data_IF_775304025525
#
_entry.id   IF_775304025525
#
_cell.length_a   1.000
_cell.length_b   1.000
_cell.length_c   1.000
_cell.angle_alpha   90.00
_cell.angle_beta   90.00
_cell.angle_gamma   90.00
#
_symmetry.space_group_name_H-M   'P 1'
#
loop_
_entity.id
_entity.type
_entity.pdbx_description
1 polymer ?
#
# COMPACT_ATOMS: atom_id res chain seq x y z
N UNK A 1 0.70 -26.22 12.80
CA UNK A 1 -0.37 -26.38 13.82
C UNK A 1 -1.65 -27.22 13.27
N UNK A 2 -1.12 -28.05 12.30
CA UNK A 2 -2.33 -29.06 11.86
C UNK A 2 -2.49 -30.48 12.76
N UNK A 3 -3.80 -30.48 13.12
CA UNK A 3 -4.47 -31.12 14.14
C UNK A 3 -3.72 -31.32 15.84
N UNK A 4 -3.66 -30.08 16.04
CA UNK A 4 -3.74 -29.82 17.44
C UNK A 4 -5.05 -29.31 17.59
N UNK A 5 -5.41 -29.39 18.72
CA UNK A 5 -7.14 -29.07 19.50
C UNK A 5 -8.00 -29.87 18.56
N UNK A 6 -8.06 -30.59 17.53
CA UNK A 6 -8.98 -31.69 16.69
C UNK A 6 -9.03 -30.27 15.60
N UNK A 7 -8.49 -28.83 15.43
CA UNK A 7 -8.36 -28.71 14.05
C UNK A 7 -7.77 -28.31 13.18
N UNK A 8 -7.92 -28.09 11.94
CA UNK A 8 -6.85 -27.94 10.54
C UNK A 8 -6.31 -26.60 10.72
N UNK A 9 -4.82 -26.89 10.66
CA UNK A 9 -4.25 -25.78 10.74
C UNK A 9 -4.36 -24.14 10.07
N UNK A 10 -5.30 -24.25 9.07
CA UNK A 10 -5.57 -22.92 8.91
C UNK A 10 -6.59 -21.82 9.43
N UNK A 11 -7.26 -22.60 10.48
CA UNK A 11 -8.11 -22.36 11.65
C UNK A 11 -7.67 -21.91 12.53
N UNK A 12 -6.35 -22.38 12.82
CA UNK A 12 -5.71 -21.35 13.75
C UNK A 12 -5.13 -19.85 13.72
N UNK A 13 -4.83 -19.92 12.68
CA UNK A 13 -4.18 -18.76 11.49
C UNK A 13 -5.61 -17.53 12.20
N UNK A 14 -6.69 -17.80 11.85
CA UNK A 14 -7.82 -16.76 11.64
C UNK A 14 -7.90 -16.49 13.27
N UNK A 15 -7.64 -17.73 14.19
CA UNK A 15 -8.40 -17.53 15.54
C UNK A 15 -6.79 -16.37 16.15
N UNK A 16 -5.94 -16.84 15.74
CA UNK A 16 -4.87 -15.38 16.31
C UNK A 16 -5.21 -14.04 16.05
N UNK A 17 -5.37 -13.92 14.77
CA UNK A 17 -5.36 -13.05 13.97
C UNK A 17 -6.91 -12.29 14.55
N UNK A 18 -7.75 -12.94 14.71
CA UNK A 18 -8.81 -12.48 15.86
C UNK A 18 -8.68 -12.01 17.16
N UNK A 19 -7.88 -12.95 17.57
CA UNK A 19 -7.98 -12.55 19.07
C UNK A 19 -6.54 -11.02 19.14
N UNK A 20 -5.87 -10.91 18.22
CA UNK A 20 -5.01 -10.45 18.58
C UNK A 20 -5.51 -8.79 17.38
N UNK A 21 -6.86 -8.61 16.86
CA UNK A 21 -7.41 -8.13 16.66
C UNK A 21 -8.32 -7.08 17.50
N UNK A 22 -9.13 -8.29 18.50
CA UNK A 22 -10.17 -8.07 19.63
C UNK A 22 -8.97 -7.22 20.72
N UNK A 23 -8.05 -7.46 20.80
CA UNK A 23 -6.72 -6.59 22.10
C UNK A 23 -6.36 -5.33 21.45
N UNK A 24 -5.99 -5.55 19.88
CA UNK A 24 -6.19 -4.03 20.24
C UNK A 24 -7.65 -2.97 19.58
N UNK A 25 -8.67 -3.46 19.46
CA UNK A 25 -10.15 -3.15 19.66
C UNK A 25 -10.50 -2.67 21.13
N UNK A 26 -9.86 -3.88 22.03
CA UNK A 26 -9.68 -2.98 23.54
C UNK A 26 -8.86 -1.65 23.61
N UNK A 27 -7.44 -1.98 22.97
CA UNK A 27 -6.84 -1.19 23.03
C UNK A 27 -7.22 0.67 22.73
N UNK A 28 -8.17 0.61 21.51
CA UNK A 28 -8.29 1.52 20.65
C UNK A 28 -9.61 2.38 21.62
N UNK A 29 -10.46 1.71 22.22
CA UNK A 29 -12.01 1.63 22.53
C UNK A 29 -11.50 1.98 23.85
N UNK A 30 -10.24 2.26 24.98
CA UNK A 30 -10.05 2.67 25.82
C UNK A 30 -9.10 4.17 25.63
N UNK A 31 -8.09 3.71 24.36
CA UNK A 31 -7.27 5.09 24.63
C UNK A 31 -7.17 6.10 23.41
N UNK A 32 -7.94 5.46 21.99
CA UNK A 32 -8.47 6.74 20.97
C UNK A 32 -9.40 7.66 21.82
N UNK A 33 -8.64 8.71 21.66
CA UNK A 33 -10.01 10.05 21.77
C UNK A 33 -10.84 10.35 20.34
N UNK A 34 -12.15 10.28 20.99
CA UNK A 34 -12.87 10.51 19.62
C UNK A 34 -13.21 12.10 18.95
N UNK A 35 -12.55 12.71 19.43
CA UNK A 35 -12.40 14.41 19.04
C UNK A 35 -10.42 14.83 19.28
N UNK A 36 -10.08 15.07 18.17
CA UNK A 36 -8.66 15.94 18.43
C UNK A 36 -8.20 17.11 19.44
N UNK A 37 -9.28 17.60 19.59
CA UNK A 37 -9.97 18.43 20.97
C UNK A 37 -9.81 17.80 22.24
N UNK A 38 -10.09 16.51 22.72
CA UNK A 38 -10.21 15.66 24.15
C UNK A 38 -9.02 15.12 24.12
N UNK A 39 -8.23 15.07 23.21
CA UNK A 39 -6.97 14.20 23.38
C UNK A 39 -6.46 14.83 24.28
N UNK A 40 -6.04 13.09 25.25
CA UNK A 40 -5.10 13.47 26.71
C UNK A 40 -3.84 13.56 26.23
N UNK A 41 -3.52 13.02 25.21
CA UNK A 41 -1.60 13.27 24.82
C UNK A 41 -1.08 14.41 25.05
N UNK A 42 -2.21 15.07 24.13
CA UNK A 42 -1.47 16.52 23.73
C UNK A 42 -1.28 17.06 24.25
N UNK A 43 -0.42 18.32 24.08
CA UNK A 43 -0.26 19.53 24.95
C UNK A 43 -1.61 20.86 24.36
N UNK A 44 -1.64 21.79 25.41
CA UNK A 44 -2.94 22.88 24.19
C UNK A 44 -2.17 23.78 23.16
N UNK A 45 -0.72 24.02 23.45
CA UNK A 45 -0.20 24.13 22.19
C UNK A 45 -0.72 23.52 20.42
N UNK A 46 -0.14 22.21 20.70
CA UNK A 46 0.03 20.94 19.52
C UNK A 46 -1.52 20.57 19.57
N UNK A 47 -2.71 20.71 20.40
CA UNK A 47 -3.93 20.53 20.14
C UNK A 47 -4.72 21.26 19.20
N UNK A 48 -3.84 22.86 19.21
CA UNK A 48 -4.65 24.25 18.85
C UNK A 48 -3.74 23.63 17.07
N UNK A 49 -2.37 23.54 16.62
CA UNK A 49 -2.01 23.33 15.56
C UNK A 49 -2.78 22.31 14.58
N UNK A 50 -3.36 21.20 15.89
CA UNK A 50 -3.68 19.78 14.94
C UNK A 50 -4.84 20.42 14.42
N UNK A 51 -5.57 21.28 15.48
CA UNK A 51 -6.83 21.79 14.51
C UNK A 51 -6.88 22.30 13.50
N UNK A 52 -6.23 23.59 13.62
CA UNK A 52 -5.31 24.20 12.58
C UNK A 52 -5.00 23.43 11.09
N UNK A 53 -4.83 22.17 11.27
CA UNK A 53 -4.49 21.19 10.01
C UNK A 53 -5.63 20.36 9.73
N UNK A 54 -6.79 20.16 10.80
CA UNK A 54 -8.13 19.28 11.00
C UNK A 54 -8.97 19.92 9.79
N UNK A 55 -9.32 21.21 10.29
CA UNK A 55 -10.17 22.43 9.46
C UNK A 55 -10.29 22.35 7.80
N UNK A 56 -8.71 22.50 7.05
CA UNK A 56 -8.36 22.00 5.56
C UNK A 56 -8.83 20.41 5.28
N UNK A 57 -8.13 19.36 6.18
CA UNK A 57 -8.74 18.06 6.05
C UNK A 57 -9.79 18.12 6.00
N UNK A 58 -11.08 18.50 6.81
CA UNK A 58 -12.30 17.97 6.60
C UNK A 58 -12.79 18.90 5.45
N UNK A 59 -12.93 19.80 4.97
CA UNK A 59 -12.89 20.44 3.45
C UNK A 59 -12.22 19.37 2.33
N UNK A 60 -11.26 18.76 2.46
CA UNK A 60 -10.63 17.44 1.64
C UNK A 60 -11.45 16.03 1.99
N UNK A 61 -12.37 16.02 3.05
CA UNK A 61 -12.84 14.66 2.51
C UNK A 61 -14.44 14.95 2.34
N UNK A 62 -14.45 15.82 1.51
CA UNK A 62 -15.65 16.08 0.24
C UNK A 62 -16.89 16.16 1.25
N UNK A 63 -17.39 17.66 1.00
CA UNK A 63 -19.33 17.57 0.72
C UNK A 63 -19.81 16.05 0.08
N UNK A 64 -20.47 15.66 0.37
CA UNK A 64 -21.46 14.98 -0.43
C UNK A 64 -21.95 14.97 -1.92
N UNK A 65 -21.53 16.22 -2.42
CA UNK A 65 -21.56 16.71 -3.88
C UNK A 65 -20.40 16.26 -5.08
N UNK A 66 -20.91 15.39 -5.82
CA UNK A 66 -19.90 14.97 -6.92
C UNK A 66 -19.39 16.26 -7.61
N UNK A 67 -18.20 16.71 -8.00
CA UNK A 67 -17.54 17.58 -9.13
C UNK A 67 -16.84 17.12 -9.66
N UNK A 68 -17.22 17.58 -11.08
CA UNK A 68 -16.58 17.12 -12.15
C UNK A 68 -14.84 17.69 -12.59
N UNK A 69 -14.43 18.19 -11.17
CA UNK A 69 -12.92 18.15 -11.42
C UNK A 69 -12.22 17.32 -10.51
N UNK A 70 -13.26 16.27 -9.88
CA UNK A 70 -12.49 14.81 -9.54
C UNK A 70 -12.18 14.17 -10.82
N UNK A 71 -11.12 15.07 -11.71
CA UNK A 71 -10.23 14.02 -12.65
C UNK A 71 -8.98 13.27 -11.73
N UNK A 72 -9.29 13.93 -10.81
CA UNK A 72 -7.71 12.93 -9.70
C UNK A 72 -8.60 11.34 -9.30
N UNK A 73 -10.05 11.23 -9.32
CA UNK A 73 -10.42 10.24 -9.30
C UNK A 73 -9.93 9.14 -10.09
N UNK A 74 -9.67 9.46 -11.52
CA UNK A 74 -9.77 8.33 -12.49
C UNK A 74 -8.01 7.84 -12.32
N UNK A 75 -7.53 8.65 -11.89
CA UNK A 75 -6.21 8.38 -12.02
C UNK A 75 -5.84 7.59 -10.71
N UNK A 76 -6.23 8.08 -9.52
CA UNK A 76 -6.39 7.18 -8.14
C UNK A 76 -7.21 5.58 -8.73
N UNK A 77 -8.33 5.72 -9.54
CA UNK A 77 -9.40 4.72 -9.88
C UNK A 77 -7.77 3.45 -11.04
N UNK A 78 -7.16 3.94 -11.95
CA UNK A 78 -6.26 3.28 -13.00
C UNK A 78 -5.19 2.89 -11.69
N UNK A 79 -4.45 3.37 -10.70
CA UNK A 79 -3.52 3.13 -10.29
C UNK A 79 -4.23 1.93 -8.99
N UNK A 80 -5.27 1.44 -8.55
CA UNK A 80 -5.92 1.14 -7.93
C UNK A 80 -5.85 -0.32 -8.71
N UNK A 81 -6.48 -0.23 -9.67
CA UNK A 81 -6.54 -1.58 -10.93
C UNK A 81 -4.87 -1.98 -10.79
N UNK A 82 -4.14 -1.51 -11.01
CA UNK A 82 -2.47 -1.24 -11.54
C UNK A 82 -2.22 -2.27 -10.37
N UNK A 83 -2.58 -1.67 -8.98
CA UNK A 83 -2.22 -2.14 -7.88
C UNK A 83 -2.83 -3.87 -7.21
N UNK A 84 -4.07 -3.53 -7.51
CA UNK A 84 -4.77 -5.15 -7.25
C UNK A 84 -4.49 -6.42 -8.04
N UNK A 85 -4.83 -5.63 -9.54
CA UNK A 85 -3.85 -6.25 -10.37
C UNK A 85 -2.74 -7.46 -10.93
N UNK A 86 -1.44 -6.61 -9.98
CA UNK A 86 -0.07 -6.83 -9.55
C UNK A 86 -0.22 -7.75 -8.85
N UNK A 87 -0.85 -7.49 -7.82
CA UNK A 87 -0.37 -7.95 -6.02
C UNK A 87 -1.82 -9.32 -6.55
N UNK A 88 -2.15 -9.44 -7.47
CA UNK A 88 -2.84 -10.68 -7.61
C UNK A 88 -2.92 -11.59 -8.45
N UNK A 89 -1.75 -11.38 -9.27
CA UNK A 89 -0.81 -12.22 -10.70
C UNK A 89 -0.20 -12.30 -10.34
N UNK A 90 0.25 -11.23 -9.14
CA UNK A 90 2.47 -12.00 -8.97
C UNK A 90 2.99 -13.11 -8.70
N UNK A 91 2.04 -13.84 -7.56
CA UNK A 91 2.30 -15.50 -7.88
C UNK A 91 1.83 -16.32 -8.66
N UNK A 92 1.12 -16.29 -9.97
CA UNK A 92 0.78 -16.61 -11.08
C UNK A 92 1.88 -16.22 -11.77
N UNK A 93 2.14 -15.20 -12.00
CA UNK A 93 3.19 -14.96 -12.98
C UNK A 93 4.92 -16.01 -12.50
N UNK A 94 5.01 -15.51 -11.38
CA UNK A 94 6.22 -16.72 -11.61
C UNK A 94 5.87 -17.99 -11.07
N UNK A 95 4.28 -18.53 -11.32
CA UNK A 95 4.00 -19.72 -11.14
C UNK A 95 4.42 -20.68 -12.60
N UNK A 96 3.90 -19.16 -13.31
CA UNK A 96 4.34 -19.36 -14.86
C UNK A 96 5.56 -19.56 -15.61
N UNK A 97 6.66 -19.11 -14.77
CA UNK A 97 8.35 -19.27 -14.63
C UNK A 97 8.50 -20.62 -14.42
N UNK A 98 8.04 -21.47 -13.92
CA UNK A 98 8.05 -22.79 -13.83
C UNK A 98 8.73 -23.03 -12.16
N UNK A 99 8.03 -21.95 -11.07
CA UNK A 99 8.20 -22.26 -9.77
C UNK A 99 7.07 -23.18 -9.41
N UNK A 100 7.34 -23.75 -8.41
CA UNK A 100 6.00 -24.56 -7.51
C UNK A 100 5.19 -23.69 -6.91
N UNK A 101 4.07 -24.39 -6.84
CA UNK A 101 3.27 -22.82 -5.87
C UNK A 101 3.67 -22.15 -4.73
N UNK A 102 4.62 -23.15 -3.97
CA UNK A 102 4.81 -22.82 -2.50
C UNK A 102 6.11 -21.71 -2.27
N UNK A 103 6.69 -22.47 -3.92
CA UNK A 103 8.05 -21.35 -4.08
C UNK A 103 7.95 -20.10 -4.69
N UNK A 104 6.53 -20.20 -5.35
CA UNK A 104 6.37 -18.75 -6.07
C UNK A 104 5.72 -17.41 -5.16
N UNK A 105 4.60 -18.12 -4.10
CA UNK A 105 3.97 -17.18 -2.83
C UNK A 105 5.49 -16.82 -1.78
N UNK A 106 6.40 -17.83 -1.56
CA UNK A 106 7.84 -17.27 -1.15
C UNK A 106 8.81 -16.12 -2.05
N UNK A 107 8.60 -16.38 -3.11
CA UNK A 107 9.63 -15.63 -4.05
C UNK A 107 8.90 -14.11 -3.95
N UNK A 108 7.47 -14.02 -3.66
CA UNK A 108 6.58 -12.93 -3.68
C UNK A 108 7.26 -12.14 -2.38
N UNK A 109 7.87 -12.61 -1.65
CA UNK A 109 8.12 -11.45 -0.09
C UNK A 109 9.49 -10.87 0.01
N UNK A 110 10.08 -10.56 -1.22
CA UNK A 110 10.93 -10.48 -1.22
C UNK A 110 11.04 -8.95 -2.29
N UNK A 111 10.10 -9.56 -3.48
CA UNK A 111 9.28 -8.31 -4.46
C UNK A 111 8.58 -7.60 -3.45
N UNK A 112 7.81 -7.81 -2.52
CA UNK A 112 6.94 -6.75 -1.66
C UNK A 112 7.90 -6.08 -0.64
N UNK A 113 9.22 -6.75 -0.38
CA UNK A 113 9.88 -5.92 0.47
C UNK A 113 10.71 -4.96 0.58
N UNK A 114 10.91 -5.14 -0.86
CA UNK A 114 11.65 -4.01 -1.75
C UNK A 114 10.95 -3.24 -2.00
N UNK A 115 9.60 -3.56 -2.64
CA UNK A 115 8.50 -2.21 -3.08
C UNK A 115 8.29 -1.55 -1.86
N UNK A 116 8.46 -1.85 -0.34
CA UNK A 116 7.75 -1.59 0.44
C UNK A 116 9.16 -0.42 0.97
N UNK A 117 10.48 -0.68 0.84
CA UNK A 117 11.58 -0.11 0.83
C UNK A 117 11.37 0.96 0.00
N UNK A 118 11.21 0.77 -1.32
CA UNK A 118 10.91 1.54 -2.63
C UNK A 118 10.13 3.08 -1.87
N UNK A 119 8.78 2.35 -1.22
CA UNK A 119 7.82 3.15 -1.23
C UNK A 119 7.86 4.27 0.11
N UNK A 120 8.64 3.48 0.68
CA UNK A 120 9.16 4.64 1.95
C UNK A 120 10.51 5.48 1.51
N UNK A 121 11.27 5.47 1.04
CA UNK A 121 12.29 6.13 0.43
C UNK A 121 11.57 7.18 -0.35
N UNK A 122 10.80 7.37 -1.55
CA UNK A 122 9.95 7.88 -2.49
C UNK A 122 9.11 8.63 -1.92
N UNK A 123 8.46 8.55 -0.36
CA UNK A 123 7.75 8.71 0.29
C UNK A 123 8.57 9.83 0.76
N UNK A 124 9.58 9.77 1.40
CA UNK A 124 10.47 10.58 2.17
C UNK A 124 11.22 11.73 1.49
N UNK A 125 11.31 11.59 0.31
CA UNK A 125 11.89 12.07 -1.10
C UNK A 125 11.04 13.05 -1.48
N UNK A 126 9.68 12.74 -1.59
CA UNK A 126 8.61 13.85 -2.14
C UNK A 126 8.25 14.55 -0.88
N UNK A 127 7.90 14.37 0.18
CA UNK A 127 8.13 15.23 1.27
C UNK A 127 8.85 15.89 1.26
N UNK A 128 10.81 15.29 1.27
CA UNK A 128 11.31 16.66 1.55
C UNK A 128 11.71 17.53 0.15
N UNK A 129 11.10 17.27 -0.92
CA UNK A 129 11.37 18.30 -2.03
C UNK A 129 9.88 19.23 -2.23
N UNK A 130 8.98 18.64 -2.06
CA UNK A 130 7.42 19.29 -1.28
C UNK A 130 7.08 19.00 -3.12
N UNK A 131 7.55 18.11 -3.99
CA UNK A 131 6.44 18.12 -5.27
C UNK A 131 6.45 16.83 -5.68
N UNK A 132 5.09 16.54 -5.56
CA UNK A 132 4.47 14.75 -5.89
C UNK A 132 4.52 14.30 -7.39
N UNK A 133 4.20 15.40 -8.29
CA UNK A 133 4.19 15.26 -9.47
C UNK A 133 5.45 14.65 -10.48
N UNK A 134 6.96 14.42 -10.47
CA UNK A 134 7.70 14.35 -10.89
C UNK A 134 7.91 13.06 -10.28
N UNK A 135 7.76 12.97 -8.97
CA UNK A 135 8.38 11.38 -8.69
C UNK A 135 7.08 10.53 -9.14
N UNK A 136 5.94 10.98 -9.36
CA UNK A 136 4.55 10.21 -10.11
C UNK A 136 5.04 9.55 -11.43
N UNK A 137 5.77 10.75 -12.36
CA UNK A 137 5.74 10.67 -13.45
C UNK A 137 6.82 9.40 -14.12
N UNK A 138 7.84 10.07 -13.04
CA UNK A 138 9.10 8.88 -12.77
C UNK A 138 8.84 7.26 -12.95
N UNK A 139 8.02 7.14 -11.75
CA UNK A 139 7.95 5.76 -10.74
C UNK A 139 6.87 5.38 -12.04
N UNK A 140 6.11 5.96 -12.35
CA UNK A 140 5.44 5.26 -13.74
C UNK A 140 6.10 5.00 -14.86
N UNK A 141 6.79 5.74 -15.02
CA UNK A 141 7.77 5.28 -16.49
C UNK A 141 8.66 4.25 -16.35
N UNK A 142 9.35 4.16 -14.84
CA UNK A 142 9.57 2.87 -14.54
C UNK A 142 8.79 1.26 -14.71
N UNK A 143 7.72 1.83 -14.27
CA UNK A 143 6.89 0.48 -14.05
C UNK A 143 6.36 0.11 -15.69
N UNK A 144 6.27 1.14 -16.92
CA UNK A 144 5.83 0.83 -18.51
C UNK A 144 7.33 0.02 -18.50
N UNK A 145 8.31 0.44 -17.97
CA UNK A 145 9.54 -0.12 -18.68
C UNK A 145 9.66 -1.49 -17.95
N UNK A 146 8.85 -1.97 -16.47
CA UNK A 146 9.13 -3.30 -15.78
C UNK A 146 8.20 -4.30 -16.67
N UNK A 147 7.15 -3.77 -17.12
CA UNK A 147 5.89 -4.33 -17.91
C UNK A 147 6.22 -4.56 -19.47
N UNK A 148 7.02 -4.09 -20.15
CA UNK A 148 7.71 -4.07 -21.27
C UNK A 148 8.63 -5.47 -21.45
N UNK A 149 9.55 -5.28 -20.24
CA UNK A 149 10.55 -6.48 -19.96
C UNK A 149 9.76 -7.81 -19.83
N UNK A 150 8.94 -8.21 -18.98
CA UNK A 150 8.40 -9.34 -18.36
C UNK A 150 7.18 -9.90 -19.57
N UNK A 151 6.89 -8.81 -20.89
CA UNK A 151 6.43 -9.48 -22.08
C UNK A 151 7.37 -10.16 -22.72
N UNK A 152 8.36 -8.93 -23.16
CA UNK A 152 8.89 -9.42 -24.38
C UNK A 152 10.23 -10.17 -24.29
N UNK A 153 10.73 -10.08 -22.58
CA UNK A 153 12.19 -11.09 -22.62
C UNK A 153 12.25 -13.03 -21.97
N UNK A 154 12.34 -13.39 -22.97
CA UNK A 154 12.06 -15.14 -22.40
C UNK A 154 13.14 -15.94 -21.11
N UNK A 155 14.26 -14.97 -20.62
CA UNK A 155 15.14 -15.44 -19.42
C UNK A 155 14.36 -15.02 -18.72
N UNK A 156 13.73 -15.93 -17.42
CA UNK A 156 13.14 -16.45 -16.13
C UNK A 156 14.27 -15.28 -14.97
N UNK A 157 15.42 -14.95 -15.52
CA UNK A 157 16.10 -14.31 -13.90
C UNK A 157 15.45 -12.69 -14.42
N UNK A 158 15.35 -12.32 -16.16
CA UNK A 158 15.52 -10.71 -16.48
C UNK A 158 13.69 -10.75 -15.89
N UNK A 159 12.57 -11.61 -16.22
CA UNK A 159 11.31 -11.19 -15.70
C UNK A 159 11.39 -11.24 -14.46
N UNK A 160 11.97 -12.00 -13.70
CA UNK A 160 12.19 -11.59 -12.24
C UNK A 160 12.15 -10.09 -11.64
N UNK A 161 13.60 -10.09 -12.00
CA UNK A 161 14.16 -8.91 -11.61
C UNK A 161 13.12 -7.48 -12.19
N UNK A 162 12.77 -8.30 -13.27
CA UNK A 162 11.54 -6.82 -13.86
C UNK A 162 9.96 -7.28 -12.60
N UNK A 163 9.97 -7.71 -12.16
CA UNK A 163 8.75 -8.13 -10.80
C UNK A 163 9.06 -7.22 -10.00
N UNK A 164 10.49 -6.88 -8.97
CA UNK A 164 10.84 -6.15 -8.69
C UNK A 164 10.84 -4.34 -9.20
N UNK A 165 10.89 -3.94 -10.23
CA UNK A 165 11.24 -2.86 -11.03
C UNK A 165 8.97 -2.43 -11.07
N UNK A 166 8.41 -3.02 -11.66
CA UNK A 166 6.87 -2.96 -11.22
C UNK A 166 6.45 -2.58 -10.28
N UNK A 167 7.09 -3.51 -9.21
CA UNK A 167 6.50 -3.31 -7.31
C UNK A 167 6.79 -1.94 -7.16
N UNK A 168 7.79 -1.70 -7.35
CA UNK A 168 8.34 -0.15 -7.03
C UNK A 168 7.77 0.57 -7.67
N UNK A 169 7.01 0.73 -8.77
CA UNK A 169 6.03 2.01 -9.93
C UNK A 169 5.08 1.65 -9.35
N UNK A 170 4.15 0.37 -9.13
CA UNK A 170 2.90 0.13 -8.61
C UNK A 170 2.50 0.83 -6.99
N UNK A 171 3.45 0.39 -6.16
CA UNK A 171 2.90 1.26 -4.97
C UNK A 171 3.43 2.53 -4.78
N UNK A 172 4.35 2.58 -5.37
CA UNK A 172 4.62 4.40 -5.30
C UNK A 172 3.18 5.45 -5.58
N UNK A 173 3.10 5.17 -7.12
CA UNK A 173 1.89 5.86 -7.76
C UNK A 173 0.96 5.99 -6.52
N UNK A 174 0.03 4.75 -6.36
CA UNK A 174 -0.95 4.80 -5.19
C UNK A 174 -1.06 5.87 -4.08
N UNK A 175 -0.15 5.80 -3.15
CA UNK A 175 0.32 6.80 -1.92
C UNK A 175 0.78 8.43 -2.48
N UNK A 176 1.72 8.51 -3.39
CA UNK A 176 1.82 9.68 -3.98
C UNK A 176 0.84 10.63 -4.45
N UNK A 177 -0.18 10.21 -5.20
CA UNK A 177 -0.98 10.17 -5.65
C UNK A 177 -2.16 10.77 -4.32
N UNK A 178 -2.37 10.17 -3.69
CA UNK A 178 -3.30 10.60 -2.62
C UNK A 178 -2.37 11.95 -1.56
N UNK A 179 -1.30 12.21 -1.79
CA UNK A 179 -0.88 13.55 -1.29
C UNK A 179 -0.39 14.51 -2.33
N UNK A 180 -1.00 14.28 -3.03
CA UNK A 180 -0.94 15.63 -4.35
C UNK A 180 -2.55 16.26 -4.50
#
# INVERSE_FOLDING_TARGET
MDGIGGYPGWRWVYIFEGAFSLVCAFGIWFGLPSDVRQSYFLDKKERKIMEIRHQPRMSYMGEDVFSWEEISAGTQFSQNILSNGFGTFLPAILHAMGHDRLSANYLTIPVYVLGAVGFFTFAFLSDKYQKCGPFILFTNSLGGVGYILLITVKNNAVKYFATFVCTIAVYNGTGLNLAA
#
